data_IF_259660822209
#
_entry.id   IF_259660822209
#
_cell.length_a   1.000
_cell.length_b   1.000
_cell.length_c   1.000
_cell.angle_alpha   90.00
_cell.angle_beta   90.00
_cell.angle_gamma   90.00
#
_symmetry.space_group_name_H-M   'P 1'
#
loop_
_entity.id
_entity.type
_entity.pdbx_description
1 polymer ?
#
# COMPACT_ATOMS: atom_id res chain seq x y z
N UNK A 1 -59.01 21.55 -66.66
CA UNK A 1 -58.98 20.17 -65.36
C UNK A 1 -57.69 20.44 -65.85
N UNK A 2 -57.12 20.63 -64.56
CA UNK A 2 -55.47 20.65 -64.14
C UNK A 2 -54.95 19.84 -62.84
N UNK A 3 -54.89 18.60 -62.71
CA UNK A 3 -54.52 17.66 -61.79
C UNK A 3 -53.23 17.81 -61.13
N UNK A 4 -53.03 18.71 -59.93
CA UNK A 4 -51.81 18.33 -59.20
C UNK A 4 -51.55 17.32 -58.55
N UNK A 5 -50.12 16.54 -58.90
CA UNK A 5 -49.59 15.64 -58.08
C UNK A 5 -48.89 16.31 -56.58
N UNK A 6 -49.12 16.16 -55.50
CA UNK A 6 -48.49 16.21 -54.15
C UNK A 6 -47.75 15.26 -54.08
N UNK A 7 -46.18 14.85 -54.38
CA UNK A 7 -45.62 14.46 -53.29
C UNK A 7 -45.29 14.43 -52.34
N UNK A 8 -45.74 13.65 -51.82
CA UNK A 8 -45.02 12.74 -49.90
C UNK A 8 -43.50 12.86 -50.01
N UNK A 9 -42.63 13.50 -49.45
CA UNK A 9 -41.30 12.80 -49.11
C UNK A 9 -40.77 12.46 -47.90
N UNK A 10 -41.38 11.12 -47.64
CA UNK A 10 -40.36 10.52 -46.02
C UNK A 10 -39.31 10.65 -46.00
N UNK A 11 -38.93 11.58 -44.91
CA UNK A 11 -37.95 11.53 -43.93
C UNK A 11 -37.54 10.45 -43.02
N UNK A 12 -36.73 9.50 -42.86
CA UNK A 12 -36.60 8.45 -42.58
C UNK A 12 -35.37 9.31 -41.54
N UNK A 13 -35.74 9.74 -40.35
CA UNK A 13 -34.68 9.71 -39.27
C UNK A 13 -33.82 8.62 -38.74
N UNK A 14 -32.75 8.49 -39.02
CA UNK A 14 -31.86 7.37 -38.26
C UNK A 14 -31.66 8.13 -36.44
N UNK A 15 -31.75 7.20 -35.68
CA UNK A 15 -31.96 7.24 -34.01
C UNK A 15 -30.93 6.76 -34.07
N UNK A 16 -29.78 7.32 -33.93
CA UNK A 16 -28.09 6.81 -33.29
C UNK A 16 -28.55 6.61 -32.17
N UNK A 17 -28.50 5.52 -31.60
CA UNK A 17 -28.61 4.90 -30.04
C UNK A 17 -26.82 5.01 -30.01
N UNK A 18 -26.81 6.42 -29.08
CA UNK A 18 -25.41 6.06 -28.06
C UNK A 18 -25.44 5.71 -26.84
N UNK A 19 -25.55 4.49 -26.73
CA UNK A 19 -25.23 3.48 -25.40
C UNK A 19 -24.22 4.30 -24.35
N UNK A 20 -24.43 4.34 -23.30
CA UNK A 20 -23.64 4.69 -22.41
C UNK A 20 -22.54 4.29 -22.22
N UNK A 21 -21.22 4.73 -22.61
CA UNK A 21 -19.63 4.48 -22.71
C UNK A 21 -19.62 4.09 -21.08
N UNK A 22 -19.67 3.02 -20.79
CA UNK A 22 -18.92 2.48 -19.22
C UNK A 22 -17.63 2.53 -18.96
N UNK A 23 -16.89 4.00 -18.82
CA UNK A 23 -15.33 4.54 -18.67
C UNK A 23 -15.83 3.43 -17.71
N UNK A 24 -14.65 2.39 -17.83
CA UNK A 24 -14.00 1.60 -16.88
C UNK A 24 -13.37 2.54 -15.60
N UNK A 25 -14.13 2.82 -14.69
CA UNK A 25 -13.13 3.44 -13.59
C UNK A 25 -12.38 2.55 -12.83
N UNK A 26 -11.10 2.94 -12.92
CA UNK A 26 -10.25 2.42 -12.17
C UNK A 26 -10.52 1.78 -11.18
N UNK A 27 -10.20 0.49 -10.74
CA UNK A 27 -10.26 -0.07 -9.29
C UNK A 27 -10.11 0.70 -8.20
N UNK A 28 -11.26 1.63 -7.52
CA UNK A 28 -10.93 1.79 -6.19
C UNK A 28 -9.71 1.90 -5.75
N UNK A 29 -8.90 2.68 -5.71
CA UNK A 29 -7.96 2.63 -4.51
C UNK A 29 -8.17 2.55 -3.08
N UNK A 30 -7.14 1.35 -2.36
CA UNK A 30 -7.74 0.96 -1.27
C UNK A 30 -6.52 1.89 -0.90
N UNK A 31 -7.11 2.56 -0.04
CA UNK A 31 -6.30 3.54 0.51
C UNK A 31 -6.90 3.47 2.16
N UNK A 32 -5.39 3.25 3.36
CA UNK A 32 -5.74 3.22 4.42
C UNK A 32 -5.13 4.59 5.17
N UNK A 33 -5.84 4.91 6.21
CA UNK A 33 -6.09 5.74 6.83
C UNK A 33 -6.17 5.78 8.38
N UNK A 34 -4.87 6.32 9.32
CA UNK A 34 -4.97 6.06 11.07
C UNK A 34 -6.14 6.57 11.36
N UNK A 35 -7.78 6.33 10.74
CA UNK A 35 -8.89 6.46 11.24
C UNK A 35 -9.77 5.69 11.17
N UNK A 36 -10.73 6.04 11.87
CA UNK A 36 -12.22 4.79 11.38
C UNK A 36 -11.93 3.82 11.80
N UNK A 37 -11.76 2.21 10.96
CA UNK A 37 -11.61 1.12 11.43
C UNK A 37 -10.39 0.84 11.53
N UNK A 38 -9.22 1.36 11.05
CA UNK A 38 -8.07 1.85 11.45
C UNK A 38 -7.13 2.22 12.65
N UNK A 39 -8.34 3.18 13.70
CA UNK A 39 -8.00 3.90 14.74
C UNK A 39 -7.18 3.12 15.58
N UNK A 40 -6.34 3.76 16.54
CA UNK A 40 -5.29 2.98 17.63
C UNK A 40 -5.56 2.07 17.81
N UNK A 41 -7.26 2.60 18.84
CA UNK A 41 -8.03 1.97 19.82
C UNK A 41 -8.98 1.04 18.95
N UNK A 42 -9.06 0.75 18.14
CA UNK A 42 -9.78 -0.53 17.01
C UNK A 42 -9.47 -1.98 17.63
N UNK A 43 -10.22 -2.71 16.98
CA UNK A 43 -10.78 -3.79 17.46
C UNK A 43 -10.86 -5.07 16.73
N UNK A 44 -10.57 -6.43 16.44
CA UNK A 44 -10.71 -7.26 15.19
C UNK A 44 -12.52 -7.09 15.26
N UNK A 45 -13.07 -7.23 15.82
CA UNK A 45 -14.65 -6.72 15.85
C UNK A 45 -15.30 -5.37 15.44
N UNK A 46 -14.12 -4.76 15.35
CA UNK A 46 -15.23 -3.08 14.91
C UNK A 46 -14.32 -3.47 13.17
N UNK A 47 -12.90 -4.15 12.69
CA UNK A 47 -12.60 -4.87 11.29
C UNK A 47 -13.52 -5.19 10.73
N UNK A 48 -14.18 -6.47 11.49
CA UNK A 48 -15.10 -7.09 10.93
C UNK A 48 -16.85 -7.10 10.24
N UNK A 49 -16.02 -5.52 11.26
CA UNK A 49 -18.14 -5.01 11.01
C UNK A 49 -17.59 -4.29 9.88
N UNK A 50 -16.75 -3.59 9.69
CA UNK A 50 -16.72 -2.77 8.59
C UNK A 50 -16.27 -3.57 7.60
N UNK A 51 -15.46 -4.50 7.15
CA UNK A 51 -15.25 -5.55 5.97
C UNK A 51 -16.05 -6.24 5.94
N UNK A 52 -17.09 -6.70 6.13
CA UNK A 52 -17.41 -7.71 6.70
C UNK A 52 -16.76 -8.89 7.38
N UNK A 53 -17.48 -9.82 8.04
CA UNK A 53 -17.32 -11.01 8.68
C UNK A 53 -16.17 -11.99 8.27
N UNK A 54 -16.96 -12.39 7.14
CA UNK A 54 -16.17 -13.37 5.74
C UNK A 54 -14.64 -12.78 5.55
N UNK A 55 -14.70 -11.59 5.06
CA UNK A 55 -13.13 -11.07 5.24
C UNK A 55 -12.21 -10.95 5.76
N UNK A 56 -12.47 -11.41 7.04
CA UNK A 56 -11.34 -11.20 8.09
C UNK A 56 -11.13 -12.48 8.67
N UNK A 57 -9.93 -12.69 9.46
CA UNK A 57 -9.78 -14.45 10.17
C UNK A 57 -9.01 -13.83 11.07
N UNK A 58 -8.53 -14.22 12.13
CA UNK A 58 -7.52 -14.27 13.04
C UNK A 58 -6.51 -15.51 12.96
N UNK A 59 -5.80 -15.42 13.11
CA UNK A 59 -4.59 -16.53 13.06
C UNK A 59 -3.03 -16.03 13.27
N UNK A 60 -2.48 -16.79 13.52
CA UNK A 60 -0.82 -16.61 13.45
C UNK A 60 -0.36 -16.46 12.63
N UNK A 61 0.16 -15.25 12.24
CA UNK A 61 1.41 -15.31 10.90
C UNK A 61 2.80 -15.60 11.65
N UNK A 62 3.45 -16.66 10.76
CA UNK A 62 4.44 -17.28 10.70
C UNK A 62 5.90 -16.66 9.69
N UNK A 63 6.52 -16.70 10.84
CA UNK A 63 7.82 -16.06 10.06
C UNK A 63 9.26 -16.75 9.34
N UNK A 64 10.22 -16.44 8.66
CA UNK A 64 11.35 -17.34 8.31
C UNK A 64 12.13 -17.93 9.63
N UNK A 65 11.91 -16.73 10.39
CA UNK A 65 12.86 -17.45 11.86
C UNK A 65 11.89 -17.89 12.61
N UNK A 66 10.62 -19.02 12.27
CA UNK A 66 9.79 -19.75 12.92
C UNK A 66 9.26 -19.38 14.04
N UNK A 67 9.51 -17.67 14.26
CA UNK A 67 8.47 -17.17 15.23
C UNK A 67 6.79 -17.33 14.86
N UNK A 68 5.90 -16.69 15.72
CA UNK A 68 4.14 -16.70 15.27
C UNK A 68 3.71 -15.32 16.26
N UNK A 69 3.34 -14.40 15.34
CA UNK A 69 2.24 -13.29 15.66
C UNK A 69 0.89 -13.42 15.52
N UNK A 70 0.23 -13.50 16.73
CA UNK A 70 -1.50 -13.48 16.39
C UNK A 70 -1.78 -12.38 15.43
N UNK A 71 -2.71 -12.02 14.76
CA UNK A 71 -2.98 -11.20 13.85
C UNK A 71 -4.36 -11.53 13.27
N UNK A 72 -4.76 -10.22 13.12
CA UNK A 72 -6.37 -10.57 12.03
C UNK A 72 -5.79 -10.02 10.68
N UNK A 73 -6.18 -10.99 9.50
CA UNK A 73 -5.74 -10.75 8.58
C UNK A 73 -7.50 -10.01 7.66
N UNK A 74 -6.80 -9.29 6.92
CA UNK A 74 -8.03 -8.95 6.57
C UNK A 74 -7.75 -9.77 4.80
N UNK A 75 -8.73 -10.28 3.92
CA UNK A 75 -8.91 -10.41 2.67
C UNK A 75 -7.84 -12.19 2.82
N UNK A 76 -7.86 -12.75 3.78
CA UNK A 76 -6.80 -13.86 3.78
C UNK A 76 -6.85 -14.35 2.28
N UNK A 77 -7.96 -14.89 1.28
CA UNK A 77 -7.46 -15.21 -0.01
C UNK A 77 -7.54 -14.06 -1.23
N UNK A 78 -7.49 -13.01 -1.18
CA UNK A 78 -7.37 -12.50 -1.98
C UNK A 78 -5.73 -11.59 -1.52
N UNK A 79 -4.41 -12.33 -2.15
CA UNK A 79 -3.63 -11.44 -1.89
C UNK A 79 -3.10 -10.27 -2.79
N UNK A 80 -3.78 -9.16 -3.42
CA UNK A 80 -4.03 -8.10 -3.64
C UNK A 80 -4.56 -6.59 -2.60
N UNK A 81 -5.55 -7.68 -1.89
CA UNK A 81 -6.41 -6.96 -0.37
C UNK A 81 -6.14 -7.10 0.48
N UNK A 82 -4.67 -8.16 0.77
CA UNK A 82 -4.35 -8.62 1.81
C UNK A 82 -4.02 -7.71 3.01
N UNK A 83 -4.13 -7.87 4.35
CA UNK A 83 -3.58 -6.57 5.02
C UNK A 83 -2.97 -7.02 6.33
N UNK A 84 -3.02 -7.25 6.87
CA UNK A 84 -2.15 -7.65 8.84
C UNK A 84 -2.32 -6.68 9.82
N UNK A 85 -3.02 -7.34 10.65
CA UNK A 85 -3.91 -5.97 11.44
C UNK A 85 -2.67 -6.78 12.79
N UNK A 86 -1.90 -5.97 13.83
CA UNK A 86 -1.03 -6.92 14.80
C UNK A 86 -1.58 -6.08 16.12
N UNK A 87 -2.00 -6.94 17.43
CA UNK A 87 -2.83 -5.88 18.13
C UNK A 87 -1.75 -5.86 19.60
N UNK A 88 -1.86 -5.17 20.12
CA UNK A 88 -1.11 -4.24 21.58
C UNK A 88 -1.70 -5.36 22.71
N UNK A 89 -3.15 -5.83 22.25
CA UNK A 89 -4.14 -6.82 23.25
C UNK A 89 -4.04 -8.12 22.20
N UNK A 90 -2.98 -9.52 22.43
CA UNK A 90 -3.55 -10.37 20.83
C UNK A 90 -5.01 -11.02 22.04
N UNK A 91 -4.64 -11.22 23.16
CA UNK A 91 -6.05 -12.12 23.47
C UNK A 91 -7.53 -11.13 23.12
N UNK A 92 -7.15 -10.16 23.37
CA UNK A 92 -8.83 -9.00 23.54
C UNK A 92 -8.69 -8.53 22.04
N UNK A 93 -8.23 -9.17 21.17
CA UNK A 93 -7.83 -8.54 19.59
C UNK A 93 -7.82 -7.00 19.36
N UNK A 94 -7.73 -6.25 20.13
CA UNK A 94 -7.85 -5.04 20.53
C UNK A 94 -6.55 -3.69 20.60
N UNK A 95 -6.41 -2.58 20.14
CA UNK A 95 -5.86 -1.89 19.96
C UNK A 95 -4.18 -2.40 19.04
N UNK A 96 -4.40 -1.01 18.03
CA UNK A 96 -3.60 -1.89 16.86
C UNK A 96 -2.07 -1.48 17.38
N UNK A 97 -1.39 -2.38 17.34
CA UNK A 97 0.21 -2.22 17.53
C UNK A 97 1.00 -1.69 16.07
N UNK A 98 0.38 -2.89 15.17
CA UNK A 98 1.27 -2.47 13.97
C UNK A 98 0.05 -3.04 12.89
N UNK A 99 0.22 -2.56 11.24
CA UNK A 99 -0.84 -2.47 10.50
C UNK A 99 0.42 -3.29 8.94
N UNK A 100 0.48 -4.11 8.79
CA UNK A 100 1.67 -4.31 7.87
C UNK A 100 0.99 -4.65 6.34
N UNK A 101 1.15 -3.76 5.30
CA UNK A 101 1.02 -4.08 3.93
C UNK A 101 2.63 -4.35 3.22
N UNK A 102 2.20 -6.19 3.02
CA UNK A 102 3.56 -6.40 2.09
C UNK A 102 3.01 -7.76 1.09
N UNK A 103 4.02 -8.41 0.53
CA UNK A 103 3.23 -8.70 -0.28
C UNK A 103 2.80 -8.27 -2.00
N UNK A 104 1.65 -9.02 -2.48
CA UNK A 104 1.06 -8.23 -3.22
C UNK A 104 -0.09 -7.54 -3.21
N UNK A 105 -0.33 -6.72 -1.93
CA UNK A 105 -1.13 -6.11 -1.64
C UNK A 105 -1.38 -4.53 -2.78
N UNK A 106 -2.33 -4.32 -2.79
CA UNK A 106 -2.75 -3.07 -3.70
C UNK A 106 -2.89 -1.83 -2.80
N UNK A 107 -2.83 -1.92 -1.44
CA UNK A 107 -3.61 -1.12 -0.32
C UNK A 107 -2.15 -0.09 -0.67
N UNK A 108 -2.67 1.33 -0.26
CA UNK A 108 -2.34 2.53 -0.36
C UNK A 108 -1.95 2.74 1.15
N UNK A 109 -0.64 3.16 1.78
CA UNK A 109 -0.62 3.64 3.35
C UNK A 109 -0.83 5.10 3.71
N UNK A 110 -1.16 5.91 4.60
CA UNK A 110 -1.03 7.22 4.64
C UNK A 110 0.40 7.81 4.10
N UNK A 111 -0.27 9.11 3.44
CA UNK A 111 1.17 9.88 2.60
C UNK A 111 1.05 8.94 1.78
N UNK A 112 0.51 7.99 0.87
CA UNK A 112 -0.03 7.49 -0.86
C UNK A 112 1.51 6.62 -0.81
N UNK A 113 2.14 6.18 -0.12
CA UNK A 113 3.54 4.97 -0.15
C UNK A 113 2.53 3.80 -0.19
N UNK A 114 3.25 3.04 -1.78
CA UNK A 114 2.67 1.72 -2.08
C UNK A 114 4.03 0.64 -2.15
N UNK A 115 3.83 -0.69 -1.94
CA UNK A 115 4.62 -1.30 -2.64
C UNK A 115 5.20 -1.12 -3.94
N UNK A 116 6.58 -1.34 -4.25
CA UNK A 116 6.87 -1.58 -5.86
C UNK A 116 7.46 -0.18 -6.03
N UNK A 117 7.35 0.89 -4.62
CA UNK A 117 7.70 2.78 -5.21
C UNK A 117 9.18 2.28 -5.41
N UNK A 118 9.93 2.89 -5.88
CA UNK A 118 11.60 3.27 -5.55
C UNK A 118 11.78 4.65 -5.09
N UNK A 119 12.96 4.61 -4.74
CA UNK A 119 13.42 5.33 -3.41
C UNK A 119 12.90 7.10 -3.89
N UNK A 120 13.51 7.46 -5.26
CA UNK A 120 12.90 8.87 -5.84
C UNK A 120 11.33 9.07 -5.36
N UNK A 121 10.50 8.02 -5.92
CA UNK A 121 9.05 8.18 -5.73
C UNK A 121 8.48 7.99 -4.66
N UNK A 122 8.96 7.92 -3.30
CA UNK A 122 9.22 7.52 -2.08
C UNK A 122 9.85 9.29 -1.40
N UNK A 123 10.75 9.79 -1.65
CA UNK A 123 11.56 10.95 -1.48
C UNK A 123 10.50 11.65 -2.18
N UNK A 124 9.35 12.00 -3.07
CA UNK A 124 8.72 12.91 -3.59
C UNK A 124 7.71 13.38 -2.89
N UNK A 125 6.81 11.76 -2.03
CA UNK A 125 6.16 11.71 -1.24
C UNK A 125 6.62 12.76 -0.10
N UNK A 126 7.81 12.25 0.48
CA UNK A 126 8.35 12.72 1.50
C UNK A 126 8.56 14.40 1.69
N UNK A 127 8.58 14.84 0.42
CA UNK A 127 8.92 16.36 -0.09
C UNK A 127 10.85 16.45 0.19
N UNK A 128 11.51 15.07 0.86
CA UNK A 128 12.95 15.39 0.95
C UNK A 128 13.47 13.94 1.32
N UNK A 129 14.64 14.17 1.20
CA UNK A 129 15.36 12.80 1.58
C UNK A 129 15.27 12.32 3.11
N UNK A 130 15.30 10.79 2.68
CA UNK A 130 14.99 10.53 4.73
C UNK A 130 16.17 9.42 4.61
N UNK A 131 16.07 8.93 5.88
CA UNK A 131 16.95 7.97 6.14
C UNK A 131 16.99 6.32 6.26
N UNK A 132 17.65 6.00 6.21
CA UNK A 132 17.58 4.44 6.11
C UNK A 132 18.52 3.36 6.77
N UNK A 133 18.54 2.54 6.87
CA UNK A 133 19.83 1.17 7.40
C UNK A 133 20.14 0.80 6.07
N UNK A 134 21.10 0.15 6.12
CA UNK A 134 22.10 -0.12 5.14
C UNK A 134 20.87 -1.94 4.82
N UNK A 135 21.62 -2.56 4.30
CA UNK A 135 21.09 -3.73 3.79
C UNK A 135 21.04 -5.44 4.82
N UNK A 136 20.27 -6.12 4.86
CA UNK A 136 20.37 -6.94 6.00
C UNK A 136 21.01 -8.43 4.83
N UNK A 137 21.20 -9.98 5.59
CA UNK A 137 21.25 -10.83 4.71
C UNK A 137 19.98 -11.17 3.67
N UNK A 138 19.07 -11.01 3.74
CA UNK A 138 18.04 -10.50 3.14
C UNK A 138 17.90 -9.76 1.80
N UNK A 139 18.86 -9.17 1.66
CA UNK A 139 18.69 -7.89 0.56
C UNK A 139 17.88 -6.75 1.08
N UNK A 140 17.25 -6.83 2.45
CA UNK A 140 16.21 -5.52 2.66
C UNK A 140 16.81 -4.69 3.61
N UNK A 141 16.56 -3.06 3.25
CA UNK A 141 17.31 -2.32 4.32
C UNK A 141 15.68 -1.24 4.91
N UNK A 142 15.72 -0.67 6.08
CA UNK A 142 14.76 -0.11 6.52
C UNK A 142 14.90 1.42 6.55
N UNK A 143 13.96 1.87 6.89
CA UNK A 143 13.56 3.23 6.81
C UNK A 143 12.37 3.54 7.32
N UNK A 144 12.62 4.77 8.64
CA UNK A 144 11.15 4.97 9.10
C UNK A 144 11.46 6.59 9.39
N UNK A 145 12.75 7.08 9.03
CA UNK A 145 13.40 8.54 9.97
C UNK A 145 12.91 8.99 8.28
N UNK A 146 12.28 10.29 8.43
CA UNK A 146 11.56 11.31 7.22
C UNK A 146 12.22 12.14 6.94
N UNK A 147 13.64 12.65 8.36
CA UNK A 147 13.82 13.63 8.42
C UNK A 147 13.35 14.87 8.60
N UNK A 148 11.96 15.02 9.23
CA UNK A 148 10.89 15.98 9.25
C UNK A 148 10.16 16.24 8.02
N UNK A 149 10.28 15.28 6.83
CA UNK A 149 9.60 15.59 6.00
C UNK A 149 8.24 15.00 5.80
N UNK A 150 6.82 15.03 4.93
CA UNK A 150 5.82 14.95 4.77
C UNK A 150 5.27 13.85 5.12
N UNK A 151 5.69 12.28 5.46
CA UNK A 151 5.82 11.46 5.74
C UNK A 151 6.30 11.25 7.30
N UNK A 152 6.88 12.06 8.40
CA UNK A 152 6.78 11.72 9.35
C UNK A 152 5.92 12.22 10.54
N UNK A 153 5.08 12.85 9.48
CA UNK A 153 3.43 13.21 10.50
C UNK A 153 2.56 13.11 9.74
N UNK A 154 1.64 12.24 9.70
CA UNK A 154 0.29 11.84 9.11
C UNK A 154 -0.84 12.12 10.09
N UNK A 155 -2.07 11.97 9.38
CA UNK A 155 -2.94 12.34 10.05
C UNK A 155 -3.57 11.12 11.08
N UNK A 156 -4.39 11.40 11.71
CA UNK A 156 -4.22 10.28 12.88
C UNK A 156 -3.62 9.66 13.98
N UNK A 157 -1.88 10.35 13.95
CA UNK A 157 -0.84 10.05 14.93
C UNK A 157 -0.16 8.56 14.90
N UNK A 158 -0.40 7.84 13.52
CA UNK A 158 0.66 6.69 13.08
C UNK A 158 2.08 7.26 13.12
N UNK A 159 2.83 6.28 13.28
CA UNK A 159 4.48 6.12 12.41
C UNK A 159 4.07 5.33 11.38
N UNK A 160 4.91 5.64 10.03
CA UNK A 160 5.33 5.15 8.58
C UNK A 160 6.15 4.56 8.95
N UNK A 161 6.64 3.30 8.78
CA UNK A 161 8.05 2.75 8.28
C UNK A 161 8.38 1.32 6.94
N UNK A 162 9.02 1.27 6.40
CA UNK A 162 9.17 0.96 5.01
C UNK A 162 10.60 -0.13 5.33
N UNK A 163 10.14 -1.29 4.55
CA UNK A 163 11.08 -2.40 4.13
C UNK A 163 11.64 -1.83 2.76
N UNK A 164 12.87 -1.97 2.13
CA UNK A 164 13.14 -1.70 0.82
C UNK A 164 14.20 -2.92 0.07
N UNK A 165 13.67 -3.33 -0.67
CA UNK A 165 14.46 -4.44 -1.28
C UNK A 165 15.31 -4.44 -2.65
N UNK A 166 16.25 -4.48 -2.29
CA UNK A 166 17.36 -4.70 -3.07
C UNK A 166 16.90 -5.18 -4.97
N UNK A 167 16.93 -4.41 -6.22
CA UNK A 167 17.52 -5.55 -7.26
C UNK A 167 17.54 -6.61 -7.50
N UNK A 168 17.50 -7.71 -7.67
CA UNK A 168 17.81 -9.06 -7.53
C UNK A 168 18.94 -8.97 -8.27
N UNK A 169 19.47 -7.92 -9.64
CA UNK A 169 20.60 -7.74 -10.82
C UNK A 169 22.01 -7.08 -9.53
N UNK A 170 21.56 -5.70 -8.94
CA UNK A 170 22.10 -5.73 -7.88
C UNK A 170 23.75 -6.82 -6.99
N UNK A 171 24.84 -6.07 -7.63
CA UNK A 171 25.84 -6.71 -7.17
C UNK A 171 25.74 -6.90 -5.34
N UNK A 172 26.25 -8.37 -5.10
CA UNK A 172 25.83 -8.67 -3.79
C UNK A 172 27.16 -8.16 -3.24
N UNK A 173 28.30 -7.99 -3.99
CA UNK A 173 29.92 -7.15 -3.06
C UNK A 173 29.25 -5.99 -2.78
N UNK A 174 28.62 -5.06 -3.35
CA UNK A 174 27.91 -3.47 -2.96
C UNK A 174 26.81 -3.51 -2.14
N UNK A 175 26.42 -4.60 -1.92
CA UNK A 175 25.17 -4.59 -0.99
C UNK A 175 25.32 -4.83 0.11
N UNK A 176 26.22 -5.87 0.37
CA UNK A 176 27.14 -6.40 1.14
C UNK A 176 27.72 -5.21 2.33
N UNK A 177 28.96 -4.03 1.61
CA UNK A 177 29.23 -3.48 1.99
C UNK A 177 28.36 -2.02 2.76
N UNK A 178 26.86 -2.08 2.71
CA UNK A 178 26.21 -1.44 2.89
C UNK A 178 25.76 -2.00 4.30
N UNK A 179 26.30 -1.77 5.08
CA UNK A 179 25.96 -2.46 6.75
C UNK A 179 24.67 -2.06 7.16
N UNK A 180 23.97 -2.93 7.83
CA UNK A 180 22.42 -3.11 8.07
C UNK A 180 22.62 -2.26 9.92
N UNK A 181 23.88 -1.83 10.42
CA UNK A 181 23.99 -1.28 11.46
C UNK A 181 24.11 0.14 10.83
N UNK A 182 24.35 0.57 10.15
CA UNK A 182 24.92 2.19 9.58
C UNK A 182 23.72 2.67 9.14
N UNK A 183 23.51 4.12 9.12
CA UNK A 183 22.32 4.68 8.57
C UNK A 183 22.81 5.55 7.46
N UNK A 184 22.24 5.62 6.49
CA UNK A 184 22.48 6.16 4.89
C UNK A 184 21.22 6.90 4.33
N UNK A 185 21.70 8.21 3.93
CA UNK A 185 20.55 8.70 3.01
C UNK A 185 19.81 8.19 2.08
N UNK A 186 18.93 8.30 1.74
CA UNK A 186 18.16 8.35 0.30
C UNK A 186 18.55 8.46 -0.49
N UNK A 187 19.44 9.65 -0.84
CA UNK A 187 20.38 10.32 -1.98
C UNK A 187 21.97 9.54 -2.00
N UNK A 188 22.43 8.41 -0.98
CA UNK A 188 23.71 8.07 -1.38
C UNK A 188 23.58 6.99 -2.52
N UNK A 189 24.36 7.27 -3.21
CA UNK A 189 25.07 7.01 -4.41
C UNK A 189 24.89 5.27 -4.53
N UNK A 190 25.49 4.66 -3.25
CA UNK A 190 25.81 3.12 -3.22
C UNK A 190 24.08 2.47 -3.11
N UNK A 191 23.47 3.15 -1.77
CA UNK A 191 21.62 2.36 -1.88
C UNK A 191 21.19 2.94 -3.16
N UNK A 192 21.37 3.68 -4.15
CA UNK A 192 20.92 4.18 -5.37
C UNK A 192 21.66 3.16 -6.25
N UNK A 193 22.48 2.93 -5.96
CA UNK A 193 23.07 1.45 -6.99
C UNK A 193 22.33 0.10 -7.22
N UNK A 194 21.72 -0.33 -5.79
CA UNK A 194 21.14 -0.77 -5.64
C UNK A 194 19.65 -1.14 -6.10
N UNK A 195 19.23 0.07 -6.29
CA UNK A 195 17.79 0.34 -7.26
C UNK A 195 16.52 -0.43 -6.38
N UNK A 196 16.49 -0.16 -4.75
CA UNK A 196 15.60 -0.53 -3.96
C UNK A 196 14.10 0.10 -4.25
N UNK A 197 13.24 -1.37 -4.03
CA UNK A 197 12.01 -0.61 -4.05
C UNK A 197 11.25 -1.30 -2.69
N UNK A 198 9.65 -0.45 -2.43
CA UNK A 198 9.38 -0.94 -1.58
C UNK A 198 8.51 -2.22 -1.51
N UNK A 199 9.00 -3.30 -0.16
CA UNK A 199 8.41 -4.51 -0.63
C UNK A 199 7.71 -4.66 0.80
N UNK A 200 7.67 -3.80 1.96
CA UNK A 200 6.32 -3.71 2.85
C UNK A 200 6.62 -2.57 3.28
N UNK A 201 5.31 -2.20 3.79
CA UNK A 201 4.56 -1.09 4.84
C UNK A 201 3.98 -1.48 5.70
N UNK A 202 5.42 -0.69 7.17
CA UNK A 202 4.40 -0.80 8.50
C UNK A 202 3.67 0.41 9.07
N UNK A 203 2.59 0.39 9.45
CA UNK A 203 2.20 1.53 10.30
C UNK A 203 2.03 1.20 11.56
N UNK A 204 2.50 1.32 12.65
CA UNK A 204 2.44 1.61 14.01
C UNK A 204 1.92 2.83 15.01
N UNK A 205 1.71 2.33 15.96
CA UNK A 205 0.90 3.81 16.86
C UNK A 205 1.50 3.58 18.50
#
# INVERSE_FOLDING_TARGET
>A
MRITWIGAALASALALLAGPLYALQPPATLALACSGPFAKNSSHLKLAMFFDSKNITFTDIKYADGSKVPASVLFPNDQKRRLEVWWSNPTARSNIHLIVIGGQSTWAAPGGLRLGQTLEQVEKLNHKPFKLKGFDEDRIATGSDWDGGALATVAGGCKLGISLRADAKASAEKIDALSVDEEYSSLDPAIRAAKPTVSEIVIGY
#
